data_IF_775098838003
#
_entry.id   IF_775098838003
#
_cell.length_a   1.000
_cell.length_b   1.000
_cell.length_c   1.000
_cell.angle_alpha   90.00
_cell.angle_beta   90.00
_cell.angle_gamma   90.00
#
_symmetry.space_group_name_H-M   'P 1'
#
loop_
_entity.id
_entity.type
_entity.pdbx_description
1 polymer ?
#
# COMPACT_ATOMS: atom_id res chain seq x y z
N UNK A 1 21.40 -2.93 -3.38
CA UNK A 1 20.75 -2.08 -2.62
C UNK A 1 20.80 -1.12 -2.38
N UNK A 2 19.85 -0.02 -3.21
CA UNK A 2 20.29 1.38 -2.87
C UNK A 2 20.05 1.63 -1.14
N UNK A 3 20.19 3.37 -0.90
CA UNK A 3 20.36 3.52 0.40
C UNK A 3 18.57 4.23 0.41
N UNK A 4 17.97 4.45 -0.70
CA UNK A 4 16.69 4.93 -0.65
C UNK A 4 15.64 3.36 -0.57
N UNK A 5 15.97 2.31 -0.43
CA UNK A 5 15.59 1.21 -0.42
C UNK A 5 15.99 0.66 1.26
N UNK A 6 16.71 0.75 1.46
CA UNK A 6 17.17 0.61 3.01
C UNK A 6 16.71 1.63 4.24
N UNK A 7 16.49 2.85 3.86
CA UNK A 7 15.68 3.86 4.83
C UNK A 7 14.30 3.23 4.23
N UNK A 8 13.51 2.85 3.34
CA UNK A 8 12.20 2.55 3.01
C UNK A 8 11.82 1.38 3.95
N UNK A 9 12.85 0.35 3.67
CA UNK A 9 12.55 -0.57 4.62
C UNK A 9 12.34 -0.75 6.27
N UNK A 10 13.41 0.33 6.28
CA UNK A 10 13.03 0.92 7.85
C UNK A 10 12.06 1.70 8.14
N UNK A 11 11.83 2.55 7.28
CA UNK A 11 10.84 2.97 8.08
C UNK A 11 9.79 1.91 8.14
N UNK A 12 9.41 1.21 6.88
CA UNK A 12 8.19 0.44 7.01
C UNK A 12 8.38 -0.72 8.24
N UNK A 13 9.29 -1.08 8.38
CA UNK A 13 9.21 -2.13 9.97
C UNK A 13 9.20 -0.89 11.49
N UNK A 14 9.98 -0.03 11.81
CA UNK A 14 9.33 0.94 12.71
C UNK A 14 7.76 1.14 12.57
N UNK A 15 7.23 1.28 11.70
CA UNK A 15 6.31 1.68 11.31
C UNK A 15 4.94 -0.16 11.81
N UNK A 16 5.56 -1.02 11.88
CA UNK A 16 5.06 -2.60 11.52
C UNK A 16 4.99 -2.63 13.43
N UNK A 17 6.45 -2.17 13.71
CA UNK A 17 6.09 -2.17 15.58
C UNK A 17 5.79 -1.52 16.35
N UNK A 18 5.89 0.13 15.74
CA UNK A 18 5.69 1.06 16.69
C UNK A 18 4.52 1.78 15.50
N UNK A 19 3.63 1.48 15.00
CA UNK A 19 2.77 2.25 13.79
C UNK A 19 2.41 4.07 14.73
N UNK A 20 1.84 4.08 15.82
CA UNK A 20 1.45 5.23 16.28
C UNK A 20 2.32 6.43 16.09
N UNK A 21 3.70 6.08 16.26
CA UNK A 21 5.02 7.18 16.00
C UNK A 21 4.59 7.30 14.13
N UNK A 22 4.53 6.10 13.35
CA UNK A 22 5.70 6.47 12.05
C UNK A 22 4.00 7.31 11.19
N UNK A 23 2.90 6.83 12.08
CA UNK A 23 1.55 6.49 10.94
C UNK A 23 1.47 8.41 11.06
N UNK A 24 1.68 9.44 11.97
CA UNK A 24 1.39 10.79 11.77
C UNK A 24 2.12 11.38 10.64
N UNK A 25 3.48 10.54 10.21
CA UNK A 25 4.80 11.18 9.33
C UNK A 25 3.90 10.74 7.62
N UNK A 26 2.85 9.50 7.98
CA UNK A 26 2.66 8.69 6.29
C UNK A 26 2.48 9.96 4.91
N UNK A 27 2.12 10.87 4.89
CA UNK A 27 1.66 11.98 3.97
C UNK A 27 3.36 12.45 3.44
N UNK A 28 4.64 12.71 4.65
CA UNK A 28 5.55 13.20 3.80
C UNK A 28 6.21 12.05 3.29
N UNK A 29 6.08 10.62 3.31
CA UNK A 29 7.35 9.69 3.16
C UNK A 29 6.16 8.69 1.96
N UNK A 30 5.09 8.60 1.84
CA UNK A 30 4.36 7.52 1.48
C UNK A 30 4.89 7.34 -0.23
N UNK A 31 4.98 8.20 -1.38
CA UNK A 31 5.22 9.03 -2.14
C UNK A 31 6.73 8.30 -2.46
N UNK A 32 7.51 8.60 -2.10
CA UNK A 32 8.61 8.12 -2.21
C UNK A 32 9.23 6.75 -1.81
N UNK A 33 8.88 6.00 -0.73
CA UNK A 33 8.59 4.89 -0.04
C UNK A 33 7.78 3.83 -1.37
N UNK A 34 6.64 4.09 -1.29
CA UNK A 34 6.44 3.53 -2.83
C UNK A 34 7.30 3.58 -4.15
N UNK A 35 7.58 4.36 -4.73
CA UNK A 35 8.40 4.31 -5.49
C UNK A 35 9.78 3.75 -5.39
N UNK A 36 10.39 3.08 -4.43
CA UNK A 36 11.23 2.73 -3.72
C UNK A 36 11.31 1.45 -3.70
N UNK A 37 9.83 1.07 -3.00
CA UNK A 37 10.01 -0.50 -2.56
C UNK A 37 9.45 -1.35 -3.70
N UNK A 38 8.09 -0.85 -4.38
CA UNK A 38 7.28 -1.19 -5.78
C UNK A 38 8.27 -2.09 -6.53
N UNK A 39 9.36 -2.09 -7.32
CA UNK A 39 10.00 -2.35 -8.14
C UNK A 39 10.72 -4.01 -7.88
N UNK A 40 11.00 -3.56 -5.98
CA UNK A 40 11.78 -4.62 -5.73
C UNK A 40 10.89 -5.95 -5.81
N UNK A 41 11.86 -6.88 -5.91
CA UNK A 41 11.19 -8.55 -5.81
C UNK A 41 10.94 -8.57 -4.70
N UNK A 42 9.68 -9.80 -4.15
CA UNK A 42 9.08 -9.84 -3.35
C UNK A 42 10.43 -10.58 -2.51
N UNK A 43 10.11 -9.87 -1.08
CA UNK A 43 11.41 -10.91 -0.23
C UNK A 43 11.07 -10.86 1.10
N UNK A 44 11.46 -11.11 2.10
CA UNK A 44 11.42 -11.50 3.55
C UNK A 44 11.00 -9.42 4.42
N UNK A 45 12.04 -8.63 3.43
CA UNK A 45 12.11 -7.38 4.17
C UNK A 45 11.05 -6.54 2.79
N UNK A 46 10.19 -6.30 2.51
CA UNK A 46 9.75 -6.05 1.67
C UNK A 46 8.27 -6.80 2.21
N UNK A 47 8.05 -7.94 2.78
CA UNK A 47 6.65 -8.21 3.06
C UNK A 47 6.70 -7.94 4.28
N UNK A 48 7.65 -7.73 5.47
CA UNK A 48 8.22 -6.61 6.64
C UNK A 48 7.50 -5.31 6.60
N UNK A 49 8.53 -4.61 5.39
CA UNK A 49 7.97 -2.90 5.16
C UNK A 49 6.31 -2.98 4.24
N UNK A 50 6.01 -3.42 3.88
CA UNK A 50 4.67 -3.51 3.54
C UNK A 50 3.49 -3.84 4.53
N UNK A 51 4.04 -4.88 5.50
CA UNK A 51 3.39 -5.05 6.78
C UNK A 51 2.80 -4.23 7.44
N UNK A 52 4.16 -3.50 7.67
CA UNK A 52 4.09 -1.90 8.53
C UNK A 52 3.22 -0.96 7.94
N UNK A 53 3.86 -1.12 6.42
CA UNK A 53 2.67 0.06 5.60
C UNK A 53 1.55 0.20 5.56
N UNK A 54 0.47 -1.26 5.76
CA UNK A 54 -0.63 -1.46 6.18
C UNK A 54 -1.05 -1.07 7.55
N UNK A 55 -0.42 -1.60 8.94
CA UNK A 55 -0.49 -0.70 10.00
C UNK A 55 -0.50 0.71 10.35
N UNK A 56 -0.11 1.46 9.70
CA UNK A 56 0.38 2.82 9.32
C UNK A 56 -1.20 3.48 9.00
N UNK A 57 -1.47 3.04 7.71
CA UNK A 57 -2.80 3.25 7.08
C UNK A 57 -4.04 2.86 7.59
N UNK A 58 -3.87 1.71 8.70
CA UNK A 58 -5.14 1.30 9.04
C UNK A 58 -4.88 2.54 10.33
N UNK A 59 -3.93 3.17 10.73
CA UNK A 59 -4.29 4.25 12.01
C UNK A 59 -4.67 5.93 11.34
N UNK A 60 -3.80 5.69 10.29
CA UNK A 60 -3.70 7.30 9.84
C UNK A 60 -3.90 7.01 7.58
N UNK A 61 -5.35 6.50 7.27
CA UNK A 61 -5.55 6.33 6.36
C UNK A 61 -5.42 7.94 5.44
N UNK A 62 -6.04 8.88 6.21
CA UNK A 62 -5.67 9.94 5.16
C UNK A 62 -3.91 10.63 4.92
N UNK A 63 -3.24 9.80 5.52
CA UNK A 63 -1.77 10.28 5.29
C UNK A 63 -1.29 9.26 3.86
N UNK A 64 -2.08 8.64 3.26
CA UNK A 64 -1.71 7.85 2.03
C UNK A 64 -2.86 8.15 1.09
N UNK A 65 -4.30 9.17 1.44
CA UNK A 65 -5.07 9.32 0.32
C UNK A 65 -5.07 9.74 -0.99
N UNK A 66 -3.92 10.80 -0.92
CA UNK A 66 -3.41 11.36 -2.17
C UNK A 66 -2.50 10.36 -3.39
N UNK A 67 -1.60 9.15 -2.47
CA UNK A 67 -0.62 8.43 -2.81
C UNK A 67 -1.42 6.70 -3.22
N UNK A 68 -2.99 7.30 -2.94
CA UNK A 68 -4.08 5.73 -3.11
C UNK A 68 -3.56 4.85 -4.48
N UNK A 69 -3.78 5.74 -5.91
CA UNK A 69 -3.22 5.11 -7.13
C UNK A 69 -1.89 4.33 -7.22
N UNK A 70 -0.78 5.00 -6.48
CA UNK A 70 0.41 4.60 -6.17
C UNK A 70 0.36 3.22 -5.40
N UNK A 71 -0.34 3.17 -4.22
CA UNK A 71 -0.58 1.92 -3.50
C UNK A 71 -1.20 0.93 -4.17
N UNK A 72 -2.49 1.37 -5.19
CA UNK A 72 -3.17 0.11 -5.51
C UNK A 72 -1.88 -0.39 -6.81
N UNK A 73 -1.42 0.34 -7.46
CA UNK A 73 -0.25 -0.19 -8.76
C UNK A 73 0.79 -0.90 -7.59
N UNK A 74 1.69 -0.58 -6.56
CA UNK A 74 2.44 -1.61 -5.54
C UNK A 74 1.49 -2.83 -5.15
N UNK A 75 0.23 -2.82 -4.81
CA UNK A 75 -0.61 -4.15 -4.36
C UNK A 75 -0.85 -5.12 -5.79
N UNK A 76 -0.91 -4.50 -7.11
CA UNK A 76 -1.22 -4.66 -7.98
C UNK A 76 -0.22 -5.65 -8.45
N UNK A 77 1.04 -5.07 -8.37
CA UNK A 77 2.28 -5.90 -8.37
C UNK A 77 3.57 -6.55 -7.82
N UNK A 78 2.12 -6.92 -6.88
CA UNK A 78 2.84 -7.65 -5.70
C UNK A 78 2.30 -8.87 -5.44
N UNK A 79 3.02 -9.95 -6.35
CA UNK A 79 3.16 -10.87 -7.00
C UNK A 79 2.82 -12.16 -5.96
N UNK A 80 3.73 -12.38 -4.73
CA UNK A 80 3.52 -13.59 -4.07
C UNK A 80 3.59 -13.03 -2.48
N UNK A 81 2.31 -12.48 -2.38
CA UNK A 81 1.93 -11.96 -1.00
C UNK A 81 1.80 -12.91 -0.17
N UNK A 82 2.05 -13.04 1.03
CA UNK A 82 1.27 -14.04 2.27
C UNK A 82 0.23 -13.88 2.67
N UNK A 83 -0.22 -15.00 2.99
CA UNK A 83 -1.85 -14.94 2.97
C UNK A 83 -2.41 -13.72 4.24
N UNK A 84 -1.45 -13.15 5.39
CA UNK A 84 -1.86 -12.50 6.11
C UNK A 84 -1.77 -10.59 5.67
N UNK A 85 -0.65 -10.84 4.46
CA UNK A 85 -0.30 -9.58 3.97
C UNK A 85 -1.68 -9.33 2.86
N UNK A 86 -1.41 -10.39 2.04
CA UNK A 86 -3.15 -10.49 1.41
C UNK A 86 -4.12 -9.64 1.71
N UNK A 87 -4.41 -10.38 3.00
CA UNK A 87 -5.78 -10.21 3.89
C UNK A 87 -5.46 -8.17 4.19
N UNK A 88 -4.66 -8.40 4.29
CA UNK A 88 -4.12 -6.72 4.70
C UNK A 88 -4.24 -5.93 3.34
N UNK A 89 -3.90 -6.20 2.74
CA UNK A 89 -3.88 -5.32 1.44
C UNK A 89 -5.44 -5.29 0.95
N UNK A 90 -6.57 -6.33 1.14
CA UNK A 90 -7.85 -5.94 0.46
C UNK A 90 -8.93 -5.16 1.72
N UNK A 91 -8.02 -5.48 3.05
CA UNK A 91 -8.95 -4.49 3.97
C UNK A 91 -8.46 -2.90 4.15
N UNK A 92 -7.05 -2.87 3.15
CA UNK A 92 -6.90 -0.99 2.75
C UNK A 92 -7.57 -0.68 2.10
N UNK A 93 -7.75 -1.36 0.67
CA UNK A 93 -8.56 -1.48 -0.30
C UNK A 93 -10.01 -1.18 0.14
N UNK A 94 -10.44 -2.24 0.15
CA UNK A 94 -12.08 -1.86 0.85
C UNK A 94 -12.17 -0.26 2.02
N UNK A 95 -11.26 -0.45 2.52
CA UNK A 95 -11.18 0.88 3.57
C UNK A 95 -11.64 2.10 2.71
N UNK A 96 -10.56 2.18 1.83
CA UNK A 96 -10.52 3.14 0.62
C UNK A 96 -12.05 3.43 -0.07
N UNK A 97 -12.33 2.46 -0.41
CA UNK A 97 -13.72 2.24 -1.56
C UNK A 97 -14.70 2.71 -0.22
N UNK A 98 -14.74 2.42 1.22
CA UNK A 98 -15.81 3.03 2.14
C UNK A 98 -15.24 4.88 1.86
N UNK A 99 -14.32 4.51 2.18
CA UNK A 99 -13.99 6.31 2.28
C UNK A 99 -14.71 7.32 1.21
N UNK A 100 -14.34 6.81 -0.31
CA UNK A 100 -14.71 7.67 -1.20
C UNK A 100 -15.98 7.51 -1.33
N UNK A 101 -16.56 6.08 -1.12
CA UNK A 101 -18.04 6.15 -1.92
C UNK A 101 -18.25 5.91 -3.23
N UNK A 102 -19.27 5.32 -3.68
CA UNK A 102 -19.03 4.55 -4.60
C UNK A 102 -19.38 5.15 -5.77
N UNK A 103 -19.62 6.44 -5.92
CA UNK A 103 -19.38 7.26 -7.15
C UNK A 103 -17.92 7.81 -7.26
N UNK A 104 -17.21 8.17 -6.45
CA UNK A 104 -15.77 8.55 -7.18
C UNK A 104 -15.18 7.20 -7.07
N UNK A 105 -15.45 6.28 -6.01
CA UNK A 105 -14.45 5.20 -6.70
C UNK A 105 -14.94 4.52 -8.08
N UNK A 106 -16.16 4.70 -8.18
CA UNK A 106 -16.09 4.09 -10.07
C UNK A 106 -15.71 5.13 -10.77
N UNK A 107 -15.47 6.42 -10.34
CA UNK A 107 -14.60 7.05 -11.38
C UNK A 107 -13.06 7.17 -11.12
N UNK A 108 -12.36 6.58 -9.76
CA UNK A 108 -11.18 5.76 -9.84
C UNK A 108 -11.19 4.94 -11.07
N UNK A 109 -11.77 3.86 -10.23
CA UNK A 109 -11.85 2.50 -11.28
C UNK A 109 -11.76 2.80 -12.78
N UNK A 110 -12.68 3.83 -13.39
CA UNK A 110 -12.66 4.06 -14.54
C UNK A 110 -10.92 4.73 -15.23
N UNK A 111 -10.63 5.55 -14.11
CA UNK A 111 -9.00 6.02 -14.75
C UNK A 111 -8.20 5.38 -14.47
N UNK A 112 -8.70 4.11 -13.78
CA UNK A 112 -7.16 3.00 -13.66
C UNK A 112 -6.97 2.45 -15.07
N UNK A 113 -5.24 2.29 -15.39
CA UNK A 113 -4.92 1.73 -16.11
C UNK A 113 -5.59 -0.16 -15.86
N UNK A 114 -5.80 -1.18 -17.48
CA UNK A 114 -6.41 -2.10 -17.19
C UNK A 114 -5.62 -3.42 -16.71
N UNK A 115 -4.16 -3.08 -16.45
CA UNK A 115 -3.03 -3.83 -16.31
C UNK A 115 -2.91 -4.00 -14.85
N UNK A 116 -3.74 -2.91 -14.19
CA UNK A 116 -4.01 -2.82 -12.26
C UNK A 116 -5.08 -3.41 -12.40
N UNK A 117 -6.60 -2.91 -12.87
CA UNK A 117 -7.61 -3.35 -12.71
C UNK A 117 -7.93 -4.61 -12.48
N UNK A 118 -7.06 -5.63 -13.80
CA UNK A 118 -7.47 -7.04 -13.75
C UNK A 118 -6.50 -7.96 -12.43
N UNK A 119 -5.58 -7.51 -12.05
CA UNK A 119 -5.43 -8.05 -11.07
C UNK A 119 -5.53 -7.41 -9.29
N UNK A 120 -6.18 -6.59 -9.38
CA UNK A 120 -6.84 -6.34 -8.39
C UNK A 120 -8.09 -6.71 -8.30
N UNK A 121 -8.82 -6.83 -8.78
CA UNK A 121 -10.58 -7.22 -9.34
C UNK A 121 -10.37 -8.82 -9.18
N UNK A 122 -9.16 -9.56 -9.63
CA UNK A 122 -9.21 -11.31 -9.68
C UNK A 122 -8.46 -11.59 -8.13
N UNK A 123 -7.75 -10.44 -7.45
CA UNK A 123 -7.71 -10.77 -6.09
C UNK A 123 -8.07 -10.31 -5.01
N UNK A 124 -8.89 -9.55 -5.51
CA UNK A 124 -9.22 -8.73 -4.18
C UNK A 124 -11.21 -8.30 -4.72
N UNK A 125 -11.49 -8.49 -5.45
CA UNK A 125 -13.12 -8.17 -5.67
C UNK A 125 -13.53 -6.81 -5.72
N UNK A 126 -12.53 -6.09 -6.00
CA UNK A 126 -12.61 -4.85 -6.57
C UNK A 126 -12.82 -3.98 -7.92
#
# INVERSE_FOLDING_TARGET
RTLLENVAITVGRLGLVCPDLVAPHLQVFAKPWLNALTPIRPNDEKLTAFSGLCEMIKINPQGAVQEFPLLCHAIANYQTASPALHESFGNILMGYKSMFGEAQWQQFLASMPPELKAPLHERYGI
#
